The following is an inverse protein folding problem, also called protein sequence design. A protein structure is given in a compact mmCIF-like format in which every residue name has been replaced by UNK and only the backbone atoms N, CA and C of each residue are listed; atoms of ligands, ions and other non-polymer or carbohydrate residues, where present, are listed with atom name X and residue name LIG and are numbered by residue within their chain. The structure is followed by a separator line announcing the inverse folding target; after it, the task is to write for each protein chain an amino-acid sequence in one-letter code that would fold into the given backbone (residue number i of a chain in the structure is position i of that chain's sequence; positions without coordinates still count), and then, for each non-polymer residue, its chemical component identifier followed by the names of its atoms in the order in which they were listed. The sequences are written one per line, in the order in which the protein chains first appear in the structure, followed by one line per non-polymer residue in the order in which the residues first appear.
data_IF_789230922444
#
_entry.id   IF_789230922444
#
_cell.length_a   1.000
_cell.length_b   1.000
_cell.length_c   1.000
_cell.angle_alpha   90.00
_cell.angle_beta   90.00
_cell.angle_gamma   90.00
#
_symmetry.space_group_name_H-M   'P 1'
#
loop_
_entity.id
_entity.type
_entity.pdbx_description
1 polymer ?
#
# COMPACT_ATOMS: atom_id res chain seq x y z
N UNK A 1 66.68 -4.29 17.32
CA UNK A 1 67.62 -3.55 16.75
C UNK A 1 67.16 -1.72 16.44
N UNK A 2 68.59 -1.33 15.99
CA UNK A 2 68.03 0.02 16.20
C UNK A 2 67.45 0.56 14.65
N UNK A 3 67.30 1.91 14.27
CA UNK A 3 66.24 2.76 13.19
C UNK A 3 67.61 3.62 12.87
N UNK A 4 67.75 3.93 11.45
CA UNK A 4 67.96 5.15 10.44
C UNK A 4 67.85 5.06 9.19
N UNK A 5 67.18 5.89 8.37
CA UNK A 5 67.57 7.11 7.94
C UNK A 5 66.55 7.57 7.44
N UNK A 6 65.89 9.14 7.58
CA UNK A 6 64.67 9.63 6.92
C UNK A 6 65.50 10.29 5.67
N UNK A 7 65.37 10.49 4.38
CA UNK A 7 64.92 11.84 3.71
C UNK A 7 64.15 12.18 2.90
N UNK A 8 64.21 13.79 3.10
CA UNK A 8 63.12 14.71 2.76
C UNK A 8 63.29 14.92 1.20
N UNK A 9 62.06 15.08 0.53
CA UNK A 9 61.75 15.60 -0.56
C UNK A 9 60.75 15.58 -1.32
N UNK A 10 59.78 16.61 -1.56
CA UNK A 10 58.43 16.78 -2.59
C UNK A 10 58.84 16.96 -3.83
N UNK A 11 57.63 17.39 -4.60
CA UNK A 11 56.43 16.54 -4.79
C UNK A 11 56.65 16.78 -6.57
N UNK A 12 56.01 15.94 -7.54
CA UNK A 12 55.64 16.09 -8.94
C UNK A 12 54.04 15.78 -9.33
N UNK A 13 53.46 17.09 -9.31
CA UNK A 13 52.77 16.97 -9.73
C UNK A 13 52.48 16.10 -11.63
N UNK A 14 51.68 14.88 -11.50
CA UNK A 14 50.50 14.54 -12.53
C UNK A 14 49.40 14.95 -12.58
N UNK A 15 48.89 15.98 -12.70
CA UNK A 15 46.98 16.10 -13.05
C UNK A 15 46.71 16.02 -14.15
N UNK A 16 45.93 14.71 -14.48
CA UNK A 16 45.27 14.96 -15.84
C UNK A 16 44.21 14.23 -15.50
N UNK A 17 42.80 14.25 -15.59
CA UNK A 17 41.70 13.50 -15.60
C UNK A 17 40.70 13.06 -14.38
N UNK A 18 39.87 13.86 -13.46
CA UNK A 18 38.52 13.71 -13.31
C UNK A 18 37.74 11.96 -14.89
N UNK A 19 37.54 10.91 -14.38
CA UNK A 19 36.82 10.30 -14.85
C UNK A 19 35.84 10.00 -13.26
N UNK A 20 34.72 10.82 -12.86
CA UNK A 20 33.59 10.71 -11.99
C UNK A 20 33.36 9.24 -12.70
N UNK A 21 33.36 7.40 -12.17
CA UNK A 21 32.16 6.96 -12.76
C UNK A 21 30.89 7.10 -12.14
N UNK A 22 29.58 7.38 -13.19
CA UNK A 22 28.43 7.80 -13.64
C UNK A 22 27.90 7.01 -12.32
N UNK A 23 27.01 7.59 -11.71
CA UNK A 23 26.16 7.11 -10.49
C UNK A 23 25.38 6.07 -10.98
N UNK A 24 25.73 4.98 -10.16
CA UNK A 24 25.16 4.06 -10.34
C UNK A 24 23.43 4.05 -9.87
N UNK A 25 22.36 4.28 -10.50
CA UNK A 25 21.31 3.86 -9.71
C UNK A 25 20.94 3.23 -8.75
N UNK A 26 21.28 3.39 -7.46
CA UNK A 26 21.09 3.22 -6.25
C UNK A 26 19.85 2.42 -6.28
N UNK A 27 19.46 1.25 -6.99
CA UNK A 27 18.35 0.29 -6.85
C UNK A 27 18.06 0.64 -5.22
N UNK A 28 17.50 1.34 -4.38
CA UNK A 28 16.33 1.45 -3.58
C UNK A 28 16.04 -0.36 -3.56
N UNK A 29 15.56 -1.06 -2.94
CA UNK A 29 14.86 -1.82 -2.61
C UNK A 29 13.90 -0.99 -2.42
N UNK A 30 13.00 -1.07 -3.31
CA UNK A 30 11.85 -0.80 -2.99
C UNK A 30 10.89 -1.97 -2.26
N UNK A 31 10.98 -1.95 -1.04
CA UNK A 31 10.02 -2.41 0.21
C UNK A 31 9.20 -0.84 0.21
N UNK A 32 8.15 -0.81 -0.90
CA UNK A 32 7.18 -0.45 -1.25
C UNK A 32 6.88 -0.86 0.60
N UNK A 33 6.72 -0.04 1.89
CA UNK A 33 5.95 -0.20 2.44
C UNK A 33 4.59 -0.51 1.66
N UNK A 34 4.00 -1.46 1.56
CA UNK A 34 2.70 -1.92 0.91
C UNK A 34 1.76 -1.42 2.13
N UNK A 35 2.00 -0.05 2.22
CA UNK A 35 0.95 0.55 3.19
C UNK A 35 -0.31 -0.25 2.92
N UNK A 36 -0.70 -1.49 3.49
CA UNK A 36 -1.62 -2.19 3.57
C UNK A 36 -3.04 -0.90 3.98
N UNK A 37 -3.25 0.15 3.06
CA UNK A 37 -4.50 1.04 2.60
C UNK A 37 -4.78 0.10 1.64
N UNK A 38 -6.39 -0.45 1.51
CA UNK A 38 -6.90 -1.20 1.06
C UNK A 38 -6.57 -0.14 -0.41
N UNK A 39 -6.41 -0.43 -1.68
CA UNK A 39 -6.05 -0.27 -2.65
C UNK A 39 -7.40 1.00 -2.71
N UNK A 40 -6.65 2.03 -2.77
CA UNK A 40 -7.82 3.00 -3.21
C UNK A 40 -9.09 3.28 -4.16
N UNK A 41 -8.32 2.60 -5.20
CA UNK A 41 -8.89 2.47 -6.43
C UNK A 41 -9.82 1.18 -6.68
N UNK A 42 -9.77 0.41 -5.71
CA UNK A 42 -10.98 -0.34 -5.11
C UNK A 42 -12.19 0.33 -4.77
N UNK A 43 -12.21 0.50 -3.53
CA UNK A 43 -12.90 1.50 -2.63
C UNK A 43 -13.83 2.32 -3.90
N UNK A 44 -13.03 3.00 -4.68
CA UNK A 44 -13.55 4.12 -5.64
C UNK A 44 -14.62 3.30 -6.82
N UNK A 45 -14.32 1.97 -6.54
CA UNK A 45 -14.64 1.27 -8.16
C UNK A 45 -16.14 0.60 -7.31
N UNK A 46 -15.64 0.12 -6.18
CA UNK A 46 -17.20 -0.42 -5.75
C UNK A 46 -17.86 0.73 -5.34
N UNK A 47 -17.83 1.98 -4.76
CA UNK A 47 -18.53 2.89 -4.93
C UNK A 47 -19.14 3.22 -5.49
N UNK A 48 -18.60 3.37 -7.12
CA UNK A 48 -19.09 3.79 -8.60
C UNK A 48 -20.32 2.72 -8.86
N UNK A 49 -20.54 1.42 -8.22
CA UNK A 49 -21.20 0.54 -8.43
C UNK A 49 -22.84 0.75 -8.08
N UNK A 50 -22.53 1.43 -6.69
CA UNK A 50 -23.59 1.98 -5.80
C UNK A 50 -24.27 0.61 -4.86
N UNK A 51 -23.27 -0.14 -3.92
CA UNK A 51 -23.43 -0.81 -3.52
C UNK A 51 -24.64 -0.50 -2.04
N UNK A 52 -25.02 -1.58 -2.21
CA UNK A 52 -26.23 -2.30 -1.18
C UNK A 52 -25.94 -1.57 0.31
N UNK A 53 -26.95 -0.82 0.98
CA UNK A 53 -26.40 -0.12 2.19
C UNK A 53 -27.76 -1.42 3.22
N UNK A 54 -26.78 -1.82 4.55
CA UNK A 54 -27.82 -2.42 5.51
C UNK A 54 -27.57 -1.40 6.81
N UNK A 55 -28.82 -0.72 7.48
CA UNK A 55 -28.38 -0.13 8.70
C UNK A 55 -28.73 -0.74 9.82
N UNK A 56 -29.36 -2.34 9.94
CA UNK A 56 -29.88 -3.30 10.56
C UNK A 56 -30.80 -2.61 11.19
N UNK A 57 -31.37 -1.13 11.28
CA UNK A 57 -32.42 -0.89 11.99
C UNK A 57 -33.84 -1.01 11.93
N UNK A 58 -34.04 -1.74 10.77
CA UNK A 58 -35.52 -2.35 10.35
C UNK A 58 -35.63 -3.62 10.52
N UNK A 59 -36.89 -3.87 10.58
CA UNK A 59 -37.82 -5.05 11.07
C UNK A 59 -37.59 -5.89 9.32
N UNK A 60 -37.77 -4.80 8.47
CA UNK A 60 -38.26 -4.80 6.73
C UNK A 60 -37.10 -5.00 5.66
N UNK A 61 -35.89 -4.89 6.39
CA UNK A 61 -34.43 -5.10 6.20
C UNK A 61 -34.19 -6.54 5.83
N UNK A 62 -34.12 -7.09 4.96
CA UNK A 62 -33.54 -8.47 4.28
C UNK A 62 -31.92 -8.77 4.51
N UNK A 63 -31.08 -9.35 5.52
CA UNK A 63 -29.82 -9.27 5.34
C UNK A 63 -29.31 -10.56 4.46
N UNK A 64 -30.34 -11.43 4.03
CA UNK A 64 -30.22 -12.31 2.79
C UNK A 64 -29.89 -11.74 1.41
N UNK A 65 -30.99 -11.01 1.51
CA UNK A 65 -31.02 -10.11 -0.03
C UNK A 65 -29.91 -8.58 0.25
N UNK A 66 -29.16 -8.48 1.37
CA UNK A 66 -28.51 -7.72 1.74
C UNK A 66 -27.06 -8.30 1.03
N UNK A 67 -26.91 -9.53 1.57
CA UNK A 67 -25.55 -9.80 1.19
C UNK A 67 -25.16 -10.79 -0.05
N UNK A 68 -26.62 -11.11 -0.88
CA UNK A 68 -26.98 -11.30 -2.07
C UNK A 68 -26.48 -10.46 -3.17
N UNK A 69 -26.73 -9.26 -2.87
CA UNK A 69 -26.49 -8.24 -3.78
C UNK A 69 -25.28 -7.44 -3.44
N UNK A 70 -24.75 -7.58 -2.28
CA UNK A 70 -23.40 -7.36 -2.21
C UNK A 70 -22.52 -8.62 -3.07
N UNK A 71 -22.38 -9.79 -2.76
CA UNK A 71 -22.08 -10.62 -3.41
C UNK A 71 -21.72 -10.21 -5.56
N UNK A 72 -22.99 -9.87 -5.98
CA UNK A 72 -23.13 -9.61 -7.37
C UNK A 72 -22.18 -8.17 -7.22
N UNK A 73 -22.35 -7.48 -7.02
CA UNK A 73 -21.73 -6.18 -6.62
C UNK A 73 -19.99 -6.81 -6.48
N UNK A 74 -19.46 -7.32 -5.68
CA UNK A 74 -18.16 -8.15 -5.86
C UNK A 74 -17.70 -8.30 -7.48
N UNK A 75 -18.61 -9.40 -7.68
CA UNK A 75 -18.55 -10.35 -8.84
C UNK A 75 -18.43 -9.71 -10.07
N UNK A 76 -18.70 -8.46 -10.05
CA UNK A 76 -18.68 -7.38 -11.49
C UNK A 76 -17.58 -6.47 -11.47
N UNK A 77 -17.04 -6.32 -10.39
CA UNK A 77 -15.32 -5.53 -9.75
C UNK A 77 -14.59 -6.77 -9.71
N UNK A 78 -14.62 -7.80 -9.93
CA UNK A 78 -13.91 -8.81 -9.73
C UNK A 78 -12.73 -8.68 -8.23
N UNK A 79 -13.12 -8.76 -7.81
CA UNK A 79 -12.18 -8.39 -6.43
C UNK A 79 -12.26 -9.70 -5.54
N UNK A 80 -10.90 -9.52 -5.35
CA UNK A 80 -10.13 -11.16 -4.51
C UNK A 80 -11.14 -11.08 -3.08
N UNK A 81 -10.99 -12.56 -2.52
CA UNK A 81 -12.15 -13.16 -1.30
C UNK A 81 -11.59 -12.27 0.21
N UNK A 82 -9.65 -11.71 0.16
CA UNK A 82 -9.87 -10.81 1.39
C UNK A 82 -10.20 -9.47 1.03
N UNK A 83 -10.17 -8.86 -0.28
CA UNK A 83 -10.52 -7.41 -0.65
C UNK A 83 -12.62 -7.50 -0.33
N UNK A 84 -13.20 -8.17 -0.56
CA UNK A 84 -14.48 -8.59 -0.65
C UNK A 84 -14.75 -8.43 1.15
N UNK A 85 -14.19 -9.04 2.17
CA UNK A 85 -14.03 -9.32 3.61
C UNK A 85 -13.99 -7.73 3.98
N UNK A 86 -13.04 -7.02 3.69
CA UNK A 86 -12.52 -5.22 3.88
C UNK A 86 -13.21 -4.40 3.26
N UNK A 87 -14.01 -4.32 2.08
CA UNK A 87 -15.53 -3.72 1.46
C UNK A 87 -16.68 -4.56 2.36
N UNK A 88 -17.01 -5.50 2.64
CA UNK A 88 -18.47 -5.81 3.48
C UNK A 88 -18.08 -5.09 5.28
N UNK A 89 -16.62 -4.89 5.60
CA UNK A 89 -16.68 -4.45 6.81
C UNK A 89 -16.68 -3.07 6.73
N UNK A 90 -16.04 -2.07 5.85
CA UNK A 90 -16.50 -1.25 5.24
C UNK A 90 -18.23 -0.06 5.30
N UNK A 91 -19.10 -1.48 4.94
CA UNK A 91 -20.33 -1.12 4.68
C UNK A 91 -20.89 -1.47 6.27
N UNK A 92 -20.45 -2.54 6.57
CA UNK A 92 -21.19 -2.95 8.54
C UNK A 92 -20.68 -1.65 9.31
N UNK A 93 -19.79 -1.26 8.99
CA UNK A 93 -19.31 0.04 10.16
C UNK A 93 -19.87 0.53 10.86
N UNK A 94 -21.58 1.40 10.25
CA UNK A 94 -22.32 1.90 10.82
C UNK A 94 -23.61 1.17 11.28
N UNK A 95 -23.78 0.08 11.40
CA UNK A 95 -24.58 -0.87 11.80
C UNK A 95 -23.79 -1.84 13.14
N UNK A 96 -22.25 -1.90 13.13
CA UNK A 96 -22.22 -1.88 14.86
C UNK A 96 -21.96 -1.03 15.45
N UNK A 97 -22.01 0.75 15.18
CA UNK A 97 -22.69 1.27 15.75
C UNK A 97 -24.34 1.24 16.64
N UNK A 98 -25.37 1.19 15.56
CA UNK A 98 -26.45 0.94 15.96
C UNK A 98 -26.44 -0.18 17.44
N UNK A 99 -25.40 -0.84 17.35
CA UNK A 99 -25.95 -2.27 18.19
C UNK A 99 -24.92 -2.22 19.44
N UNK A 100 -24.33 -0.80 19.54
CA UNK A 100 -23.97 -0.51 20.73
C UNK A 100 -24.41 0.80 21.81
N UNK A 101 -25.34 0.90 21.19
CA UNK A 101 -25.95 2.38 21.47
C UNK A 101 -27.29 1.54 22.60
#
# INVERSE_FOLDING_TARGET
MPPRRAVRGLPARRSVEEQELPNAPEVQPKGRARQEGVDTSMIREFLRMNPPSFTGSSTSEDPENFVDELKKVFDVIYVANTERVELAAYQLKNVARTWFD
#
